data_IF_632850369131
#
_entry.id   IF_632850369131
#
_cell.length_a   1.000
_cell.length_b   1.000
_cell.length_c   1.000
_cell.angle_alpha   90.00
_cell.angle_beta   90.00
_cell.angle_gamma   90.00
#
_symmetry.space_group_name_H-M   'P 1'
#
loop_
_entity.id
_entity.type
_entity.pdbx_description
1 polymer ?
#
# COMPACT_ATOMS: atom_id res chain seq x y z
N UNK A 1 12.21 -3.37 11.34
CA UNK A 1 10.74 -3.06 11.18
C UNK A 1 10.04 -4.48 11.43
N UNK A 2 9.13 -4.32 12.81
CA UNK A 2 8.69 -5.20 13.28
C UNK A 2 7.38 -5.18 12.89
N UNK A 3 6.48 -3.93 13.00
CA UNK A 3 5.04 -3.61 12.78
C UNK A 3 5.01 -2.85 11.25
N UNK A 4 4.04 -2.74 10.85
CA UNK A 4 3.12 -2.02 9.89
C UNK A 4 1.98 -1.71 9.72
N UNK A 5 2.00 -0.20 10.10
CA UNK A 5 0.36 0.37 10.51
C UNK A 5 0.24 1.08 9.26
N UNK A 6 -1.43 0.75 9.14
CA UNK A 6 -1.57 1.53 7.48
C UNK A 6 -2.90 1.85 7.59
N UNK A 7 -3.00 3.11 7.38
CA UNK A 7 -4.13 3.49 7.56
C UNK A 7 -4.45 4.45 6.08
N UNK A 8 -5.51 3.52 5.45
CA UNK A 8 -5.71 4.29 3.85
C UNK A 8 -7.56 4.93 4.04
N UNK A 9 -7.19 6.10 3.45
CA UNK A 9 -9.10 6.75 3.61
C UNK A 9 -8.95 7.00 1.81
N UNK A 10 -9.60 7.05 1.03
CA UNK A 10 -9.98 7.12 0.01
C UNK A 10 -9.24 6.55 -1.37
N UNK A 11 -8.69 6.03 -1.11
CA UNK A 11 -7.66 5.42 -1.73
C UNK A 11 -8.07 4.30 -3.11
N UNK A 12 -7.95 5.25 -4.19
CA UNK A 12 -8.19 3.85 -5.36
C UNK A 12 -9.82 3.03 -5.01
N UNK A 13 -10.66 3.69 -3.95
CA UNK A 13 -12.00 3.34 -3.94
C UNK A 13 -12.04 2.63 -2.76
N UNK A 14 -10.67 2.62 -1.92
CA UNK A 14 -10.76 2.24 -0.32
C UNK A 14 -11.52 2.97 0.50
N UNK A 15 -12.71 3.37 1.19
CA UNK A 15 -13.30 3.66 1.86
C UNK A 15 -12.61 4.19 3.11
N UNK A 16 -12.57 3.06 3.51
CA UNK A 16 -11.15 2.82 4.91
C UNK A 16 -10.83 1.79 5.19
N UNK A 17 -9.38 1.65 5.16
CA UNK A 17 -8.49 0.95 6.30
C UNK A 17 -7.55 1.06 7.27
N UNK A 18 -8.02 0.27 8.19
CA UNK A 18 -6.87 0.44 9.76
C UNK A 18 -6.52 -0.99 9.77
N UNK A 19 -5.22 -0.99 10.16
CA UNK A 19 -4.99 -2.30 10.23
C UNK A 19 -3.79 -1.92 10.65
N UNK A 20 -3.18 -2.89 11.26
CA UNK A 20 -1.60 -3.18 12.22
C UNK A 20 -0.60 -4.47 11.75
N UNK A 21 -0.39 -5.43 10.46
CA UNK A 21 0.96 -5.92 10.25
C UNK A 21 1.78 -6.45 11.37
N UNK A 22 1.47 -7.38 11.83
CA UNK A 22 2.75 -7.62 13.01
C UNK A 22 3.70 -8.85 12.07
N UNK A 23 4.68 -8.39 11.23
CA UNK A 23 5.86 -9.09 10.73
C UNK A 23 7.20 -8.96 11.91
N UNK A 24 6.90 -9.38 12.82
CA UNK A 24 8.17 -9.88 13.55
C UNK A 24 8.09 -10.95 13.70
N UNK A 25 7.06 -12.39 13.92
CA UNK A 25 7.23 -13.68 13.60
C UNK A 25 6.55 -13.90 12.22
N UNK A 26 5.87 -13.64 11.57
CA UNK A 26 5.49 -14.09 10.18
C UNK A 26 5.28 -12.72 9.15
N UNK A 27 6.49 -12.61 8.43
CA UNK A 27 7.04 -11.63 7.18
C UNK A 27 6.51 -11.79 6.09
N UNK A 28 4.93 -12.48 6.17
CA UNK A 28 3.93 -12.77 4.73
C UNK A 28 2.35 -12.51 5.23
N UNK A 29 1.71 -12.13 4.37
CA UNK A 29 0.55 -12.29 4.53
C UNK A 29 -0.06 -11.83 3.04
N UNK A 30 -1.11 -12.53 3.65
CA UNK A 30 -2.26 -12.78 2.51
C UNK A 30 -3.46 -12.26 2.38
N UNK A 31 -3.55 -11.30 1.33
CA UNK A 31 -4.91 -10.14 1.37
C UNK A 31 -6.24 -11.23 0.46
N UNK A 32 -6.79 -10.90 1.08
CA UNK A 32 -8.23 -12.05 -0.24
C UNK A 32 -9.74 -10.92 0.51
N UNK A 33 -10.08 -10.75 -0.60
CA UNK A 33 -11.37 -9.44 -0.63
C UNK A 33 -12.35 -9.72 -1.73
N UNK A 34 -13.70 -9.73 -2.48
CA UNK A 34 -14.58 -9.60 -3.29
C UNK A 34 -13.67 -8.78 -4.54
N UNK A 35 -14.71 -8.91 -5.16
CA UNK A 35 -14.39 -8.21 -7.09
C UNK A 35 -14.85 -7.06 -6.38
N UNK A 36 -13.76 -5.84 -6.82
CA UNK A 36 -14.47 -4.27 -6.86
C UNK A 36 -13.97 -3.62 -5.21
N UNK A 37 -13.86 -4.61 -4.51
CA UNK A 37 -13.27 -4.24 -3.02
C UNK A 37 -11.93 -3.34 -2.67
N UNK A 38 -11.07 -3.87 -2.49
CA UNK A 38 -9.75 -3.29 -2.17
C UNK A 38 -8.51 -3.81 -3.28
N UNK A 39 -8.21 -5.19 -3.49
CA UNK A 39 -7.10 -5.87 -3.67
C UNK A 39 -6.28 -5.09 -4.83
N UNK A 40 -6.66 -4.94 -6.15
CA UNK A 40 -5.94 -4.20 -6.79
C UNK A 40 -5.71 -2.30 -6.15
N UNK A 41 -6.57 -2.08 -6.08
CA UNK A 41 -6.75 -0.74 -5.36
C UNK A 41 -5.41 -0.82 -4.14
N UNK A 42 -5.28 -1.54 -3.35
CA UNK A 42 -4.49 -1.65 -1.96
C UNK A 42 -3.05 -1.74 -2.89
N UNK A 43 -2.72 -2.29 -3.72
CA UNK A 43 -1.31 -2.65 -4.80
C UNK A 43 -1.11 -1.31 -5.39
N UNK A 44 -1.86 -0.14 -5.91
CA UNK A 44 -1.83 0.67 -6.39
C UNK A 44 -1.68 2.15 -5.70
N UNK A 45 -1.95 2.07 -4.29
CA UNK A 45 -1.81 2.68 -3.39
C UNK A 45 -0.52 2.56 -2.71
N UNK A 46 0.48 0.99 -2.82
CA UNK A 46 1.96 0.84 -2.48
C UNK A 46 2.67 1.46 -3.68
N UNK A 47 2.19 1.24 -4.71
CA UNK A 47 2.65 1.82 -6.08
C UNK A 47 2.99 3.20 -5.93
N UNK A 48 2.06 3.71 -5.92
CA UNK A 48 1.67 5.02 -5.96
C UNK A 48 2.76 5.53 -4.32
N UNK A 49 3.19 4.75 -3.52
CA UNK A 49 4.12 5.03 -2.22
C UNK A 49 5.84 4.83 -2.96
N UNK A 50 6.16 3.99 -3.45
CA UNK A 50 6.86 3.35 -4.47
C UNK A 50 7.34 4.43 -5.51
N UNK A 51 6.58 5.07 -6.15
CA UNK A 51 7.06 6.08 -6.98
C UNK A 51 7.03 7.46 -6.58
N UNK A 52 6.68 7.53 -5.10
CA UNK A 52 6.77 9.33 -4.73
C UNK A 52 5.38 9.92 -4.77
N UNK A 53 4.11 9.36 -5.63
CA UNK A 53 3.13 9.65 -6.24
C UNK A 53 2.14 9.96 -4.89
N UNK A 54 1.08 10.45 -5.09
CA UNK A 54 -0.08 11.15 -4.37
C UNK A 54 -1.43 10.14 -4.53
N UNK A 55 -1.87 9.18 -3.60
CA UNK A 55 -2.61 8.88 -3.86
C UNK A 55 -3.82 9.49 -3.80
N UNK A 56 -5.05 8.99 -4.88
CA UNK A 56 -6.16 9.49 -5.06
C UNK A 56 -7.35 8.63 -4.91
N UNK A 57 -8.47 9.58 -4.81
CA UNK A 57 -9.70 8.49 -4.97
C UNK A 57 -9.88 8.54 -6.83
N UNK A 58 -10.51 7.96 -7.39
CA UNK A 58 -10.71 8.14 -8.78
C UNK A 58 -11.97 8.47 -9.12
N UNK A 59 -13.03 8.14 -8.47
CA UNK A 59 -14.34 9.03 -8.99
C UNK A 59 -14.41 10.43 -8.31
N UNK A 60 -14.27 10.53 -6.81
CA UNK A 60 -14.16 11.71 -6.79
C UNK A 60 -12.71 12.44 -6.00
N UNK A 61 -12.09 13.28 -7.37
CA UNK A 61 -10.89 13.77 -6.84
C UNK A 61 -10.47 14.27 -6.22
N UNK A 62 -11.48 15.85 -5.83
CA UNK A 62 -12.03 16.54 -4.75
C UNK A 62 -11.83 16.02 -3.37
N UNK A 63 -11.96 14.72 -2.99
CA UNK A 63 -11.81 14.21 -1.30
C UNK A 63 -10.89 13.79 -0.93
N UNK A 64 -10.65 14.04 0.41
CA UNK A 64 -9.30 14.46 0.89
C UNK A 64 -9.18 12.65 1.27
N UNK A 65 -7.92 12.55 0.14
CA UNK A 65 -7.18 11.39 0.31
C UNK A 65 -6.08 10.99 1.45
N UNK A 66 -6.29 10.14 2.33
CA UNK A 66 -5.19 9.52 3.92
C UNK A 66 -4.24 8.38 2.81
N UNK A 67 -3.19 8.29 3.27
CA UNK A 67 -1.95 7.43 2.95
C UNK A 67 -0.92 7.19 4.10
N UNK A 68 -1.64 6.98 5.44
CA UNK A 68 -0.50 6.93 6.36
C UNK A 68 -0.36 5.49 6.48
N UNK A 69 1.18 5.64 6.22
CA UNK A 69 1.69 3.89 6.49
C UNK A 69 3.20 4.21 6.95
N UNK A 70 3.36 3.36 8.37
CA UNK A 70 4.60 4.05 9.25
C UNK A 70 4.71 2.59 10.21
N UNK A 71 5.82 2.84 10.44
CA UNK A 71 6.93 1.57 10.84
C UNK A 71 6.34 1.44 12.81
N UNK A 72 6.72 0.73 13.24
CA UNK A 72 7.04 0.42 14.70
C UNK A 72 7.33 1.89 15.79
N UNK A 73 7.99 2.41 15.15
CA UNK A 73 8.36 3.88 15.55
C UNK A 73 7.74 5.11 15.02
N UNK A 74 6.13 5.04 14.70
CA UNK A 74 5.49 5.82 13.77
C UNK A 74 6.42 6.53 12.82
N UNK A 75 7.54 6.03 12.21
CA UNK A 75 8.28 6.92 11.31
C UNK A 75 7.27 6.01 9.90
N UNK A 76 7.21 7.60 8.66
CA UNK A 76 6.47 7.17 7.59
C UNK A 76 8.07 6.06 6.87
N UNK A 77 7.36 4.93 6.04
CA UNK A 77 7.69 4.48 5.11
C UNK A 77 8.04 4.89 4.05
N UNK A 78 9.96 4.96 3.75
CA UNK A 78 10.04 5.15 2.34
C UNK A 78 9.87 5.02 1.15
N UNK A 79 10.26 5.49 -0.11
CA UNK A 79 9.42 5.32 -1.44
C UNK A 79 10.60 3.85 -1.51
N UNK A 80 12.23 3.59 -1.26
CA UNK A 80 12.74 3.18 -1.28
C UNK A 80 12.83 1.79 -1.10
N UNK A 81 11.82 1.88 0.22
CA UNK A 81 11.65 0.42 1.18
C UNK A 81 10.70 -0.38 0.48
N UNK A 82 9.32 0.27 -0.51
CA UNK A 82 8.55 -0.41 -1.22
C UNK A 82 8.54 -1.13 -2.22
N UNK A 83 8.37 -2.40 -2.82
CA UNK A 83 8.75 -2.81 -3.93
C UNK A 83 7.24 -3.25 -4.41
N UNK A 84 6.81 -2.68 -5.74
CA UNK A 84 5.15 -3.79 -6.15
C UNK A 84 5.80 -4.22 -7.61
N UNK A 85 5.25 -5.46 -7.72
CA UNK A 85 5.38 -6.48 -8.55
C UNK A 85 4.15 -6.61 -9.52
N UNK A 86 4.23 -5.74 -10.41
CA UNK A 86 3.11 -5.52 -11.72
C UNK A 86 3.13 -6.68 -12.26
N UNK A 87 1.74 -7.71 -12.62
CA UNK A 87 1.45 -8.42 -13.76
C UNK A 87 2.18 -8.77 -15.31
N UNK A 88 2.47 -7.42 -15.34
CA UNK A 88 2.74 -7.91 -17.11
C UNK A 88 4.58 -7.27 -16.90
N UNK A 89 4.89 -7.57 -16.26
CA UNK A 89 6.86 -6.95 -16.70
C UNK A 89 7.31 -8.35 -16.86
N UNK A 90 7.75 -8.11 -18.16
CA UNK A 90 8.22 -9.68 -18.29
C UNK A 90 9.63 -10.03 -18.33
N UNK A 91 10.55 -9.09 -17.69
CA UNK A 91 11.78 -9.20 -17.27
C UNK A 91 12.17 -8.72 -15.58
N UNK A 92 11.95 -8.67 -14.41
CA UNK A 92 12.71 -8.42 -13.27
C UNK A 92 13.82 -8.75 -12.80
N UNK A 93 15.33 -7.99 -13.13
CA UNK A 93 16.22 -8.24 -12.67
C UNK A 93 16.19 -7.36 -11.76
N UNK A 94 16.57 -8.15 -10.45
CA UNK A 94 17.30 -7.65 -9.50
C UNK A 94 18.73 -7.14 -9.18
N UNK A 95 18.96 -5.66 -9.15
CA UNK A 95 20.01 -5.10 -9.33
C UNK A 95 20.74 -5.68 -7.91
N UNK A 96 21.76 -6.30 -7.66
CA UNK A 96 22.51 -6.97 -6.65
C UNK A 96 23.34 -5.71 -5.74
#
# INVERSE_FOLDING_TARGET
METLKVNLRNCYGIKKLEHNFDISENNTYAIYAGNGVMKTSFARTFKDLSNGEDSKDLVFPDIETARDIVDENESPLNQDQVFVMEPYRGDFESEK
#
